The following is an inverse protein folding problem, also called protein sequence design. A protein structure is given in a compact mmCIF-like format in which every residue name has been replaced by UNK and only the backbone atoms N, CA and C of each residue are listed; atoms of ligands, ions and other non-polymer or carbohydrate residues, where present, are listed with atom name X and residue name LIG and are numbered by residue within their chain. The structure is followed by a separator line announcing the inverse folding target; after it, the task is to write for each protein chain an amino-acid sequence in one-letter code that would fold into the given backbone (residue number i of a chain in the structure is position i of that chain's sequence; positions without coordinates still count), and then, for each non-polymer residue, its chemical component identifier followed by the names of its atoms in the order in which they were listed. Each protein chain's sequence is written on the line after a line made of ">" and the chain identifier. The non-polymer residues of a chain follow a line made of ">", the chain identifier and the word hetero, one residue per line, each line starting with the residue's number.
data_IF_561858704631
#
_entry.id   IF_561858704631
#
_cell.length_a   1.000
_cell.length_b   1.000
_cell.length_c   1.000
_cell.angle_alpha   90.00
_cell.angle_beta   90.00
_cell.angle_gamma   90.00
#
_symmetry.space_group_name_H-M   'P 1'
#
loop_
_entity.id
_entity.type
_entity.pdbx_description
1 polymer ?
#
# COMPACT_ATOMS: atom_id res chain seq x y z
N UNK A 1 12.99 2.70 20.83
CA UNK A 1 12.42 1.82 19.95
C UNK A 1 12.22 0.50 20.81
N UNK A 2 11.19 -0.22 21.15
CA UNK A 2 11.15 -1.53 21.67
C UNK A 2 11.06 -3.09 20.44
N UNK A 3 12.15 -3.72 20.56
CA UNK A 3 12.48 -4.78 19.58
C UNK A 3 11.67 -5.97 19.78
N UNK A 4 10.90 -6.15 19.17
CA UNK A 4 10.14 -7.67 18.92
C UNK A 4 10.88 -9.24 20.05
N UNK A 5 12.06 -9.02 19.65
CA UNK A 5 12.70 -10.13 19.88
C UNK A 5 13.01 -10.99 21.57
N UNK A 6 12.55 -10.10 22.85
CA UNK A 6 12.20 -10.04 23.93
C UNK A 6 10.98 -10.85 24.66
N UNK A 7 9.92 -11.45 24.18
CA UNK A 7 9.19 -11.46 24.39
C UNK A 7 8.00 -12.90 24.47
N UNK A 8 9.32 -13.62 24.70
CA UNK A 8 8.93 -15.11 25.14
C UNK A 8 8.12 -15.46 26.37
N UNK A 9 6.98 -14.71 26.98
CA UNK A 9 6.04 -15.05 27.80
C UNK A 9 4.98 -14.30 27.84
N UNK A 10 4.10 -14.73 27.25
CA UNK A 10 2.35 -14.74 27.54
C UNK A 10 2.21 -13.81 28.45
N UNK A 11 1.79 -12.41 28.84
CA UNK A 11 1.21 -11.25 29.44
C UNK A 11 0.49 -11.78 29.91
N UNK A 12 0.12 -12.11 30.81
CA UNK A 12 -1.81 -12.01 31.25
C UNK A 12 -1.76 -10.56 31.84
N UNK A 13 -2.43 -9.52 31.01
CA UNK A 13 -3.34 -8.26 31.79
C UNK A 13 -3.28 -7.82 30.81
N UNK A 14 -4.38 -6.67 30.89
CA UNK A 14 -4.88 -5.97 30.22
C UNK A 14 -3.51 -4.81 29.10
N UNK A 15 -3.70 -4.50 27.73
CA UNK A 15 -2.87 -4.17 27.10
C UNK A 15 -2.26 -3.34 27.67
N UNK A 16 -0.84 -3.21 27.89
CA UNK A 16 0.29 -2.25 28.22
C UNK A 16 -0.02 -0.97 27.56
N UNK A 17 0.28 -0.71 26.28
CA UNK A 17 0.30 0.43 25.40
C UNK A 17 -1.10 0.26 25.29
N UNK A 18 -1.81 1.20 25.64
CA UNK A 18 -3.69 1.61 25.31
C UNK A 18 -3.64 2.79 24.16
N UNK A 19 -2.18 3.58 23.96
CA UNK A 19 -2.87 4.96 22.95
C UNK A 19 -1.48 4.76 21.72
N UNK A 20 -1.02 3.47 21.52
CA UNK A 20 -0.69 3.31 20.52
C UNK A 20 -1.45 3.18 19.25
N UNK A 21 -1.40 4.29 18.06
CA UNK A 21 -2.56 4.01 16.87
C UNK A 21 -1.77 3.32 16.03
N UNK A 22 -0.43 3.55 16.13
CA UNK A 22 0.22 3.21 14.73
C UNK A 22 1.01 2.03 15.18
N UNK A 23 0.84 0.94 14.12
CA UNK A 23 1.53 0.05 14.25
C UNK A 23 2.48 -0.61 12.71
N UNK A 24 4.31 -0.65 12.91
CA UNK A 24 4.71 -1.31 12.66
C UNK A 24 5.61 -2.52 12.96
N UNK A 25 4.89 -3.73 11.61
CA UNK A 25 5.59 -5.29 11.40
C UNK A 25 6.84 -5.16 10.91
N UNK A 26 7.87 -5.19 11.74
CA UNK A 26 8.93 -5.45 10.47
C UNK A 26 9.52 -7.12 11.32
N UNK A 27 10.27 -7.97 10.87
CA UNK A 27 11.02 -8.97 11.26
C UNK A 27 10.35 -10.02 10.44
N UNK A 28 11.41 -10.99 10.68
CA UNK A 28 10.64 -12.79 10.53
C UNK A 28 9.88 -13.50 11.32
N UNK A 29 8.91 -13.22 10.69
CA UNK A 29 7.88 -14.07 12.23
C UNK A 29 7.71 -15.31 11.45
N UNK A 30 8.63 -16.26 12.71
CA UNK A 30 8.01 -17.79 12.28
C UNK A 30 6.93 -18.68 13.32
N UNK A 31 6.54 -17.64 14.20
CA UNK A 31 5.42 -18.33 14.98
C UNK A 31 3.66 -17.74 15.10
N UNK A 32 2.85 -18.12 15.12
CA UNK A 32 1.76 -17.24 14.65
C UNK A 32 1.56 -17.33 16.39
N UNK A 33 1.97 -17.48 17.38
CA UNK A 33 1.74 -17.27 18.77
C UNK A 33 2.73 -15.86 18.88
N UNK A 34 2.88 -14.94 18.00
CA UNK A 34 3.53 -13.29 17.80
C UNK A 34 1.84 -12.44 17.84
N UNK A 35 0.83 -12.87 17.56
CA UNK A 35 -0.27 -12.03 17.55
C UNK A 35 -0.89 -12.08 18.81
N UNK A 36 -1.14 -13.06 19.82
CA UNK A 36 -1.79 -12.90 20.99
C UNK A 36 -0.46 -12.64 21.71
N UNK A 37 0.97 -12.30 21.70
CA UNK A 37 1.88 -11.54 22.38
C UNK A 37 1.64 -10.49 22.34
N UNK A 38 1.59 -9.53 20.51
CA UNK A 38 1.55 -8.39 20.22
C UNK A 38 -0.23 -7.68 21.12
N UNK A 39 -1.14 -8.53 21.00
CA UNK A 39 -2.26 -8.07 21.45
C UNK A 39 -2.32 -7.95 22.76
N UNK A 40 -1.31 -8.79 24.13
CA UNK A 40 -0.92 -8.34 25.03
C UNK A 40 0.04 -7.43 25.16
N UNK A 41 0.27 -6.27 24.29
CA UNK A 41 1.31 -5.28 25.10
C UNK A 41 0.16 -4.14 23.92
N UNK A 42 -0.26 -4.44 23.24
CA UNK A 42 -1.17 -2.98 22.41
C UNK A 42 -2.46 -3.37 22.17
N UNK A 43 -3.45 -2.20 22.34
CA UNK A 43 -4.35 -2.70 22.61
C UNK A 43 -5.09 -2.65 20.80
N UNK A 44 -5.23 -3.80 19.99
CA UNK A 44 -5.40 -4.10 18.82
C UNK A 44 -6.76 -2.72 17.79
N UNK A 45 -7.61 -3.09 18.75
CA UNK A 45 -8.77 -2.01 18.32
C UNK A 45 -8.44 -0.28 17.97
N UNK A 46 -7.36 0.31 19.09
CA UNK A 46 -6.85 1.45 18.95
C UNK A 46 -5.69 1.61 17.59
N UNK A 47 -5.37 0.77 16.92
CA UNK A 47 -4.50 0.64 15.94
C UNK A 47 -5.27 1.15 14.72
N UNK A 48 -5.07 2.01 14.08
CA UNK A 48 -5.54 2.98 12.88
C UNK A 48 -5.10 3.09 11.72
N UNK A 49 -3.39 3.05 11.74
CA UNK A 49 -2.62 3.05 10.81
C UNK A 49 -1.55 1.70 11.07
N UNK A 50 -1.30 0.90 10.27
CA UNK A 50 -0.27 -0.16 9.79
C UNK A 50 0.30 -0.14 8.60
N UNK A 51 1.39 -0.56 9.11
CA UNK A 51 3.18 -0.62 8.58
C UNK A 51 3.38 -2.14 8.36
N UNK A 52 3.25 -3.18 7.35
CA UNK A 52 4.08 -4.48 7.35
C UNK A 52 4.69 -4.26 5.95
N UNK A 53 6.20 -4.79 6.57
CA UNK A 53 7.38 -4.91 5.78
C UNK A 53 7.35 -6.41 6.07
N UNK A 54 8.11 -6.37 4.58
CA UNK A 54 8.43 -7.44 3.61
C UNK A 54 8.64 -8.93 4.46
N UNK A 55 8.29 -9.49 5.44
CA UNK A 55 8.70 -10.55 5.92
C UNK A 55 7.84 -11.21 7.02
N UNK A 56 6.33 -10.59 6.95
CA UNK A 56 5.50 -11.30 7.85
C UNK A 56 4.48 -12.08 6.78
N UNK A 57 4.31 -13.53 7.34
CA UNK A 57 3.93 -14.55 6.23
C UNK A 57 2.04 -13.87 6.01
N UNK A 58 1.95 -13.98 5.26
CA UNK A 58 0.52 -14.28 5.02
C UNK A 58 -0.57 -14.48 5.59
N UNK A 59 -0.66 -15.87 5.69
CA UNK A 59 -1.02 -17.04 6.88
C UNK A 59 -1.24 -16.37 8.46
N UNK A 60 -0.20 -15.47 8.99
CA UNK A 60 -0.08 -15.00 10.07
C UNK A 60 -0.52 -13.60 9.86
N UNK A 61 -0.40 -12.89 8.93
CA UNK A 61 -0.63 -11.54 8.64
C UNK A 61 -2.83 -11.91 8.44
N UNK A 62 -3.03 -12.43 8.18
CA UNK A 62 -4.43 -12.87 7.92
C UNK A 62 -4.92 -13.21 8.82
N UNK A 63 -4.46 -13.85 9.85
CA UNK A 63 -5.10 -13.82 11.58
C UNK A 63 -5.38 -12.72 12.07
N UNK A 64 -3.99 -11.73 11.92
CA UNK A 64 -3.60 -10.67 12.94
C UNK A 64 -4.55 -9.13 11.97
N UNK A 65 -4.83 -9.34 10.80
CA UNK A 65 -5.45 -8.13 10.37
C UNK A 65 -7.09 -8.14 10.72
N UNK A 66 -7.53 -9.41 11.03
CA UNK A 66 -9.44 -9.21 11.11
C UNK A 66 -9.43 -8.69 13.06
N UNK A 67 -8.36 -8.68 14.20
CA UNK A 67 -8.14 -7.88 14.82
C UNK A 67 -8.05 -6.08 14.97
N UNK A 68 -7.51 -5.97 13.50
CA UNK A 68 -7.62 -4.49 13.40
C UNK A 68 -9.02 -3.64 12.85
N UNK A 69 -10.05 -3.81 13.73
CA UNK A 69 -11.31 -2.99 13.19
C UNK A 69 -11.76 -1.98 12.56
N UNK A 70 -10.81 -1.11 13.56
CA UNK A 70 -10.65 0.11 12.73
C UNK A 70 -9.25 0.83 12.15
N UNK A 71 -8.84 0.23 11.29
CA UNK A 71 -7.78 -0.15 10.00
C UNK A 71 -8.41 1.34 9.25
N UNK A 72 -7.81 2.34 8.94
CA UNK A 72 -7.97 2.88 8.67
C UNK A 72 -6.76 3.26 7.01
N UNK A 73 -5.35 3.06 7.21
CA UNK A 73 -4.82 3.60 6.73
C UNK A 73 -3.74 2.08 6.27
N UNK A 74 -3.16 1.50 5.72
CA UNK A 74 -2.54 0.53 5.27
C UNK A 74 -1.44 0.69 4.58
N UNK A 75 -0.31 0.17 4.74
CA UNK A 75 1.46 -0.04 4.10
C UNK A 75 1.46 -1.29 3.67
N UNK A 76 1.76 -1.56 2.62
CA UNK A 76 1.91 -2.88 2.12
C UNK A 76 3.23 -3.29 1.08
N UNK A 77 3.96 -4.26 0.95
CA UNK A 77 4.62 -4.47 0.23
C UNK A 77 3.77 -4.90 -1.48
N UNK A 78 4.92 -4.36 -2.34
CA UNK A 78 4.18 -5.26 -3.95
C UNK A 78 4.51 -6.58 -4.20
N UNK A 79 5.11 -7.16 -3.88
CA UNK A 79 5.29 -9.23 -3.35
C UNK A 79 3.96 -8.88 -2.12
N UNK A 80 3.84 -8.97 -1.68
CA UNK A 80 3.11 -8.53 -0.27
C UNK A 80 1.16 -8.58 -0.80
N UNK A 81 1.00 -7.93 -2.26
CA UNK A 81 -0.39 -7.82 -3.00
C UNK A 81 -0.30 -9.14 -3.94
N UNK A 82 -1.00 -9.60 -3.47
CA UNK A 82 -1.27 -10.59 -4.47
C UNK A 82 -2.95 -11.02 -4.23
N UNK A 83 -3.93 -11.60 -5.20
CA UNK A 83 -5.31 -11.37 -5.42
C UNK A 83 -5.48 -11.97 -3.70
N UNK A 84 -5.42 -13.19 -3.34
CA UNK A 84 -5.78 -13.63 -2.11
C UNK A 84 -5.11 -12.10 -0.74
N UNK A 85 -4.53 -11.38 -0.90
CA UNK A 85 -4.06 -10.64 0.05
C UNK A 85 -5.27 -9.82 -0.38
N UNK A 86 -5.36 -9.18 -1.74
CA UNK A 86 -6.38 -8.63 -2.11
C UNK A 86 -7.83 -8.26 -1.46
N UNK A 87 -8.10 -9.41 -1.53
CA UNK A 87 -9.35 -10.13 -0.90
C UNK A 87 -9.67 -10.07 0.68
N UNK A 88 -8.47 -9.78 1.07
CA UNK A 88 -8.18 -9.63 2.66
C UNK A 88 -8.78 -8.18 2.95
N UNK A 89 -8.77 -7.04 1.74
CA UNK A 89 -8.64 -5.84 2.16
C UNK A 89 -10.21 -5.71 2.11
N UNK A 90 -11.23 -6.40 0.76
CA UNK A 90 -12.30 -6.49 1.27
C UNK A 90 -13.13 -5.77 2.28
N UNK A 91 -12.52 -6.77 3.44
CA UNK A 91 -13.03 -6.48 4.76
C UNK A 91 -12.98 -5.61 5.85
N UNK A 92 -11.81 -4.70 5.21
CA UNK A 92 -12.05 -3.41 6.16
C UNK A 92 -12.66 -2.00 5.81
N UNK A 93 -14.06 -2.27 6.37
CA UNK A 93 -14.90 -0.98 5.96
C UNK A 93 -14.33 0.21 6.25
N UNK A 94 -13.36 0.37 7.40
CA UNK A 94 -12.93 1.79 7.51
C UNK A 94 -11.45 2.15 6.54
N UNK A 95 -10.83 1.15 6.15
CA UNK A 95 -9.38 1.47 5.25
C UNK A 95 -9.64 2.48 4.06
N UNK A 96 -9.63 3.90 4.07
CA UNK A 96 -9.43 4.61 2.96
C UNK A 96 -8.14 4.90 2.76
N UNK A 97 -6.72 4.34 3.50
CA UNK A 97 -5.46 4.63 2.68
C UNK A 97 -4.95 3.55 2.29
N UNK A 98 -4.66 3.62 1.19
CA UNK A 98 -3.73 2.29 0.75
C UNK A 98 -2.48 3.07 0.12
N UNK A 99 -1.18 2.39 1.04
CA UNK A 99 0.13 2.50 0.76
C UNK A 99 0.79 1.71 -0.24
N UNK A 100 1.08 0.80 -1.59
CA UNK A 100 1.71 -0.32 -1.74
C UNK A 100 3.61 0.25 -2.28
N UNK A 101 4.83 0.08 -1.26
CA UNK A 101 5.40 0.57 -1.46
C UNK A 101 6.15 -0.61 -1.86
N UNK A 102 7.68 -0.25 -2.10
CA UNK A 102 9.28 -1.39 -2.51
C UNK A 102 9.94 -0.96 -1.53
N UNK A 103 10.40 -2.03 -0.74
CA UNK A 103 11.28 -1.25 -0.26
C UNK A 103 12.76 -2.33 0.00
N UNK A 104 12.74 -2.78 -1.56
CA UNK A 104 13.44 -3.82 -2.15
C UNK A 104 14.24 -2.85 -3.06
N UNK A 105 15.38 -2.16 -2.98
CA UNK A 105 16.14 -1.51 -4.30
C UNK A 105 16.70 -2.36 -5.86
N UNK A 106 16.79 -3.71 -5.63
CA UNK A 106 17.03 -4.56 -6.66
C UNK A 106 16.70 -4.87 -7.74
N UNK A 107 15.05 -4.67 -7.37
CA UNK A 107 14.23 -5.32 -8.68
C UNK A 107 13.08 -3.92 -8.58
N UNK A 108 12.30 -3.80 -9.43
CA UNK A 108 10.95 -2.96 -9.48
C UNK A 108 10.15 -3.84 -9.59
N UNK A 109 9.08 -3.87 -8.51
CA UNK A 109 7.67 -4.63 -8.82
C UNK A 109 6.45 -3.88 -8.78
N UNK A 110 5.96 -3.80 -10.18
CA UNK A 110 4.54 -3.34 -10.53
C UNK A 110 3.39 -4.38 -10.32
N UNK A 111 2.36 -3.46 -10.20
CA UNK A 111 0.80 -4.03 -9.71
C UNK A 111 0.24 -4.28 -10.64
N UNK A 112 -0.15 -5.28 -11.06
CA UNK A 112 -1.07 -5.39 -12.09
C UNK A 112 -2.32 -4.92 -10.99
N UNK A 113 -3.29 -4.15 -11.57
CA UNK A 113 -4.08 -3.63 -10.90
C UNK A 113 -5.59 -4.33 -10.64
N UNK A 114 -5.75 -4.87 -12.04
CA UNK A 114 -7.06 -5.07 -12.64
C UNK A 114 -7.77 -6.36 -11.40
N UNK A 115 -7.12 -7.13 -10.85
CA UNK A 115 -7.79 -8.02 -9.76
C UNK A 115 -8.16 -7.64 -8.78
N UNK A 116 -7.61 -6.67 -8.40
CA UNK A 116 -7.97 -5.55 -7.13
C UNK A 116 -8.64 -4.77 -6.96
N UNK A 117 -9.05 -4.03 -7.93
CA UNK A 117 -10.34 -2.84 -8.39
C UNK A 117 -11.25 -3.20 -7.69
N UNK A 118 -11.84 -4.50 -7.67
CA UNK A 118 -13.05 -4.46 -7.23
C UNK A 118 -12.74 -5.03 -5.86
N UNK A 119 -11.91 -5.23 -4.75
CA UNK A 119 -11.19 -5.91 -3.28
C UNK A 119 -10.95 -4.34 -2.75
N UNK A 120 -10.92 -3.31 -3.37
CA UNK A 120 -10.51 -2.23 -2.33
C UNK A 120 -11.89 -1.30 -2.05
N UNK A 121 -12.06 -1.31 -0.79
CA UNK A 121 -13.74 -1.06 -0.20
C UNK A 121 -13.24 0.51 0.13
N UNK A 122 -14.05 1.11 -1.14
CA UNK A 122 -14.08 2.91 -0.61
C UNK A 122 -12.40 3.52 -0.72
N UNK A 123 -11.57 3.14 -1.33
CA UNK A 123 -10.23 3.52 -1.11
C UNK A 123 -10.75 5.10 -1.25
N UNK A 124 -10.05 5.93 -0.62
CA UNK A 124 -10.06 7.29 -0.65
C UNK A 124 -8.41 8.25 -1.10
N UNK A 125 -7.36 7.53 -0.26
CA UNK A 125 -6.30 8.03 -0.83
C UNK A 125 -5.83 6.79 -1.30
N UNK A 126 -4.78 6.40 -2.48
CA UNK A 126 -4.39 5.26 -3.29
C UNK A 126 -2.88 5.75 -3.40
N UNK A 127 -1.90 5.15 -3.20
CA UNK A 127 -0.22 5.22 -3.35
C UNK A 127 0.58 3.83 -4.18
N UNK A 128 0.58 3.75 -5.28
CA UNK A 128 0.78 2.68 -5.94
C UNK A 128 1.65 2.50 -7.10
N UNK A 129 2.50 1.65 -7.45
CA UNK A 129 3.63 1.46 -8.75
C UNK A 129 2.71 0.67 -9.56
N UNK A 130 2.79 0.80 -10.76
CA UNK A 130 2.04 0.64 -11.89
C UNK A 130 2.81 0.43 -13.12
N UNK A 131 2.90 -0.13 -13.73
CA UNK A 131 3.86 -0.59 -15.20
C UNK A 131 3.44 0.70 -16.34
N UNK A 132 1.83 0.87 -16.67
CA UNK A 132 1.39 1.08 -17.48
C UNK A 132 0.02 2.23 -17.30
N UNK A 133 0.12 2.99 -18.12
CA UNK A 133 -1.11 3.86 -18.49
C UNK A 133 -2.30 3.28 -18.19
N UNK A 134 -2.85 2.32 -19.12
CA UNK A 134 -3.96 1.78 -18.97
C UNK A 134 -4.16 1.20 -17.66
N UNK A 135 -3.37 0.79 -16.87
CA UNK A 135 -3.89 -0.07 -15.33
C UNK A 135 -4.20 1.38 -14.71
N UNK A 136 -3.94 2.71 -15.34
CA UNK A 136 -3.80 3.39 -14.40
C UNK A 136 -5.17 4.07 -14.69
N UNK A 137 -5.88 4.18 -16.27
CA UNK A 137 -7.11 4.35 -16.68
C UNK A 137 -8.14 3.27 -16.08
N UNK A 138 -7.65 2.46 -15.96
CA UNK A 138 -8.56 1.49 -15.71
C UNK A 138 -9.03 1.30 -13.69
N UNK A 139 -7.81 1.76 -13.12
CA UNK A 139 -8.11 2.13 -12.01
C UNK A 139 -9.28 3.42 -11.59
N UNK A 140 -8.59 4.37 -12.42
CA UNK A 140 -9.88 5.50 -12.32
C UNK A 140 -11.12 5.59 -12.65
N UNK A 141 -11.59 4.45 -13.91
CA UNK A 141 -12.54 4.38 -14.09
C UNK A 141 -13.76 3.67 -13.05
N UNK A 142 -12.94 2.44 -12.41
CA UNK A 142 -13.52 2.07 -11.46
C UNK A 142 -13.60 2.72 -10.04
N UNK A 143 -12.51 3.56 -9.21
CA UNK A 143 -12.45 3.84 -7.85
C UNK A 143 -12.95 5.29 -7.83
N UNK A 144 -12.90 6.20 -9.37
CA UNK A 144 -13.19 7.32 -9.41
C UNK A 144 -14.37 8.12 -8.27
N UNK A 145 -15.14 7.15 -7.90
CA UNK A 145 -16.49 7.75 -7.07
C UNK A 145 -15.85 7.86 -5.84
N UNK A 146 -14.98 7.17 -4.99
CA UNK A 146 -14.31 6.72 -3.81
C UNK A 146 -12.96 7.54 -3.85
N UNK A 147 -11.84 8.02 -4.56
CA UNK A 147 -11.06 8.68 -4.70
C UNK A 147 -11.29 10.06 -4.44
N UNK A 148 -10.06 10.49 -3.67
CA UNK A 148 -10.18 11.96 -3.31
C UNK A 148 -8.20 11.94 -3.97
N UNK A 149 -7.73 11.19 -3.64
CA UNK A 149 -6.21 10.98 -4.51
C UNK A 149 -5.47 9.63 -4.69
N UNK A 150 -5.04 9.93 -5.77
CA UNK A 150 -3.96 8.78 -6.42
C UNK A 150 -2.57 8.93 -6.88
N UNK A 151 -1.59 8.38 -6.38
CA UNK A 151 -0.34 8.36 -7.00
C UNK A 151 0.23 7.11 -7.40
N UNK A 152 0.50 7.59 -8.87
CA UNK A 152 1.03 6.67 -9.53
C UNK A 152 2.72 6.58 -10.03
N UNK A 153 3.01 5.51 -9.28
CA UNK A 153 4.70 5.17 -9.55
C UNK A 153 4.84 4.58 -10.62
N UNK A 154 5.79 5.34 -11.72
CA UNK A 154 6.24 4.57 -13.20
C UNK A 154 7.40 4.12 -12.87
N UNK A 155 8.10 2.91 -13.67
CA UNK A 155 9.47 2.86 -14.23
C UNK A 155 10.07 4.05 -14.61
N UNK A 156 10.73 4.90 -13.95
CA UNK A 156 11.92 5.40 -14.48
C UNK A 156 13.12 4.48 -15.24
N UNK A 157 12.83 4.30 -16.95
CA UNK A 157 14.08 4.18 -17.02
C UNK A 157 15.84 4.95 -16.66
N UNK A 158 15.90 4.60 -15.33
CA UNK A 158 17.05 4.70 -15.66
C UNK A 158 18.11 4.31 -15.90
N UNK A 159 18.29 4.12 -17.29
CA UNK A 159 19.12 3.32 -17.54
C UNK A 159 20.45 4.28 -17.64
N UNK A 160 20.94 4.55 -17.17
CA UNK A 160 22.35 4.81 -16.89
C UNK A 160 23.85 3.73 -17.40
N UNK A 161 23.35 3.56 -18.83
CA UNK A 161 24.07 3.10 -19.56
C UNK A 161 24.30 4.18 -20.70
N UNK A 162 25.48 4.96 -20.75
CA UNK A 162 26.31 5.76 -21.85
C UNK A 162 26.26 5.86 -23.42
N UNK A 163 24.94 5.22 -23.70
CA UNK A 163 24.89 5.99 -25.37
C UNK A 163 23.90 6.94 -25.45
N UNK A 164 24.08 8.22 -26.34
CA UNK A 164 23.30 8.82 -26.51
C UNK A 164 22.32 8.83 -27.68
N UNK A 165 21.03 8.10 -27.14
CA UNK A 165 19.57 7.53 -28.22
C UNK A 165 18.53 9.34 -27.58
N UNK A 166 18.61 10.29 -28.09
CA UNK A 166 17.33 11.22 -27.61
C UNK A 166 15.84 10.42 -27.29
N UNK A 167 15.81 9.41 -26.60
CA UNK A 167 13.95 9.50 -26.97
C UNK A 167 13.26 9.32 -25.28
N UNK A 168 14.18 9.52 -24.70
CA UNK A 168 13.18 9.98 -22.94
C UNK A 168 12.13 10.60 -23.31
N UNK A 169 11.91 11.53 -24.28
CA UNK A 169 10.84 12.26 -24.41
C UNK A 169 9.30 12.15 -24.39
N UNK A 170 9.54 10.82 -25.09
CA UNK A 170 8.17 10.19 -25.50
C UNK A 170 6.83 9.73 -24.70
N UNK A 171 7.76 8.69 -23.07
CA UNK A 171 7.01 8.39 -22.54
C UNK A 171 6.58 9.59 -21.63
N UNK A 172 7.30 10.81 -20.76
CA UNK A 172 6.91 11.28 -20.35
C UNK A 172 5.64 12.36 -21.06
N UNK A 173 5.90 12.68 -22.27
CA UNK A 173 4.57 13.25 -23.53
C UNK A 173 3.39 12.45 -23.28
N UNK A 174 3.27 11.05 -23.51
CA UNK A 174 2.13 10.24 -23.41
C UNK A 174 1.56 10.31 -21.86
N UNK A 175 2.25 10.41 -21.22
CA UNK A 175 1.76 10.35 -19.71
C UNK A 175 0.86 11.96 -19.58
N UNK A 176 1.96 13.11 -19.82
CA UNK A 176 1.21 14.31 -19.56
C UNK A 176 0.16 14.12 -20.29
N UNK A 177 0.30 13.68 -22.18
CA UNK A 177 -1.08 13.66 -23.18
C UNK A 177 -2.55 13.09 -22.01
N UNK A 178 -1.96 11.92 -21.98
CA UNK A 178 -3.21 11.18 -21.12
C UNK A 178 -3.28 12.12 -19.27
N UNK A 179 -2.74 12.37 -18.90
CA UNK A 179 -3.10 13.12 -17.64
C UNK A 179 -3.79 14.26 -18.09
N UNK A 180 -3.58 15.34 -19.07
CA UNK A 180 -4.54 16.22 -19.92
C UNK A 180 -5.78 15.69 -20.53
N UNK A 181 -6.01 14.61 -20.99
CA UNK A 181 -6.93 13.80 -21.20
C UNK A 181 -8.81 13.89 -19.85
N UNK A 182 -7.77 13.79 -19.11
CA UNK A 182 -8.81 13.37 -17.71
C UNK A 182 -9.67 14.87 -17.12
N UNK A 183 -9.29 16.26 -18.06
CA UNK A 183 -9.82 17.31 -17.96
C UNK A 183 -11.01 17.46 -16.75
N UNK A 184 -12.07 16.88 -16.81
CA UNK A 184 -13.17 17.22 -16.91
C UNK A 184 -13.60 17.44 -15.14
N UNK A 185 -13.06 17.04 -14.42
CA UNK A 185 -12.97 16.91 -13.13
C UNK A 185 -11.88 16.91 -11.92
N UNK A 186 -10.59 16.96 -12.22
CA UNK A 186 -9.12 16.35 -11.81
C UNK A 186 -8.13 17.62 -11.87
N UNK A 187 -7.61 17.67 -10.75
CA UNK A 187 -6.36 18.29 -10.64
C UNK A 187 -5.03 17.43 -10.51
N UNK A 188 -3.99 17.86 -11.72
CA UNK A 188 -2.92 16.48 -11.63
C UNK A 188 -1.51 17.61 -11.42
N UNK A 189 -0.60 16.67 -11.17
CA UNK A 189 0.68 17.29 -10.85
C UNK A 189 1.31 15.64 -11.02
N UNK A 190 2.46 16.44 -12.14
CA UNK A 190 3.65 15.81 -12.40
C UNK A 190 5.13 15.96 -11.30
N UNK A 191 5.97 14.86 -10.98
CA UNK A 191 6.74 14.98 -9.84
C UNK A 191 7.69 14.08 -10.04
N UNK A 192 9.28 13.99 -10.35
CA UNK A 192 10.22 12.73 -10.02
C UNK A 192 9.23 11.52 -10.69
N UNK A 193 9.03 11.97 -12.28
CA UNK A 193 8.28 10.81 -12.84
C UNK A 193 7.09 9.80 -12.35
N UNK A 194 6.22 10.54 -11.48
CA UNK A 194 4.97 9.79 -10.99
C UNK A 194 4.05 11.09 -11.27
N UNK A 195 2.72 10.67 -11.11
CA UNK A 195 1.30 11.04 -11.25
C UNK A 195 0.56 11.63 -10.05
N UNK A 196 1.10 12.72 -9.22
CA UNK A 196 -0.30 12.95 -8.57
C UNK A 196 -1.88 13.56 -8.92
N UNK A 197 -2.78 12.74 -8.45
CA UNK A 197 -3.91 12.98 -9.06
C UNK A 197 -4.60 13.28 -7.83
N UNK A 198 -5.85 14.65 -7.99
CA UNK A 198 -6.99 14.88 -6.81
C UNK A 198 -7.93 15.21 -7.47
N UNK A 199 -9.45 14.35 -7.03
CA UNK A 199 -10.51 14.50 -7.45
C UNK A 199 -11.70 15.39 -6.71
N UNK A 200 -12.25 16.54 -7.39
CA UNK A 200 -13.41 16.94 -7.31
C UNK A 200 -14.78 16.66 -6.41
#
# INVERSE_FOLDING_TARGET
>A
MATLNDLGKKIIGPPRFSNVSQLILDGQWRNPDTIDSIGSLVCLSNINKLIRLERVPTTIFRTFIYSLINLESLTLTTYVLDSMNAAILQYFKCLHSLNIVQFDNDYRHFVNVEPFCTMFPQIRHLDIPIDNLDSCQYLIERLEKFLISVVFRFPHNDDNDDDDDDDDDDENAELIEWAQSLQQNHQYRLRDGDIYLWFQ
#
